data_IF_905789786836
#
_entry.id   IF_905789786836
#
_cell.length_a   1.000
_cell.length_b   1.000
_cell.length_c   1.000
_cell.angle_alpha   90.00
_cell.angle_beta   90.00
_cell.angle_gamma   90.00
#
_symmetry.space_group_name_H-M   'P 1'
#
loop_
_entity.id
_entity.type
_entity.pdbx_description
1 polymer ?
#
# COMPACT_ATOMS: atom_id res chain seq x y z
N UNK A 1 -26.03 -29.48 7.88
CA UNK A 1 -27.12 -28.70 9.38
C UNK A 1 -27.64 -27.71 9.40
N UNK A 2 -28.80 -27.78 9.86
CA UNK A 2 -29.22 -26.11 9.65
C UNK A 2 -28.77 -25.63 10.94
N UNK A 3 -28.69 -24.20 11.03
CA UNK A 3 -27.93 -23.46 11.95
C UNK A 3 -29.13 -23.58 13.57
N UNK A 4 -28.62 -24.02 14.29
CA UNK A 4 -29.03 -24.29 15.51
C UNK A 4 -29.58 -22.65 16.51
N UNK A 5 -29.12 -21.92 15.96
CA UNK A 5 -29.53 -20.36 16.51
C UNK A 5 -29.39 -19.62 15.27
N UNK A 6 -30.72 -18.47 15.62
CA UNK A 6 -31.05 -17.03 14.93
C UNK A 6 -30.79 -15.86 15.75
N UNK A 7 -29.92 -15.25 14.95
CA UNK A 7 -29.31 -13.86 15.46
C UNK A 7 -30.31 -12.98 14.92
N UNK A 8 -31.48 -12.19 15.32
CA UNK A 8 -32.49 -11.73 14.09
C UNK A 8 -32.49 -10.26 15.09
N UNK A 9 -32.85 -9.53 13.61
CA UNK A 9 -32.78 -8.19 14.31
C UNK A 9 -34.64 -8.00 14.24
N UNK A 10 -34.92 -6.84 15.68
CA UNK A 10 -36.25 -6.87 15.79
C UNK A 10 -36.74 -5.40 15.94
N UNK A 11 -37.20 -5.06 14.69
CA UNK A 11 -37.58 -3.56 14.20
C UNK A 11 -38.16 -2.75 15.72
N UNK A 12 -39.24 -3.41 16.49
CA UNK A 12 -40.08 -2.87 16.93
C UNK A 12 -39.11 -2.39 18.56
N UNK A 13 -38.07 -3.30 18.72
CA UNK A 13 -37.05 -2.87 19.81
C UNK A 13 -35.83 -2.00 19.44
N UNK A 14 -35.41 -2.14 18.75
CA UNK A 14 -34.39 -1.71 17.45
C UNK A 14 -32.99 -2.25 17.80
N UNK A 15 -33.09 -3.32 18.54
CA UNK A 15 -32.14 -4.38 18.98
C UNK A 15 -32.49 -5.96 18.53
N UNK A 16 -30.98 -6.43 18.26
CA UNK A 16 -30.83 -7.95 18.03
C UNK A 16 -31.20 -8.92 19.29
N UNK A 17 -31.66 -9.91 18.84
CA UNK A 17 -32.25 -10.99 19.44
C UNK A 17 -31.67 -12.43 19.10
N UNK A 18 -31.15 -13.52 20.11
CA UNK A 18 -31.21 -14.72 19.83
C UNK A 18 -32.54 -15.52 19.72
N UNK A 19 -32.62 -16.81 19.31
CA UNK A 19 -33.42 -17.34 18.86
C UNK A 19 -33.27 -18.92 18.77
N UNK A 20 -33.64 -19.82 19.51
CA UNK A 20 -33.05 -21.33 19.25
C UNK A 20 -34.74 -22.04 18.80
N UNK A 21 -33.99 -23.08 18.00
CA UNK A 21 -35.82 -23.92 17.76
C UNK A 21 -35.71 -24.81 19.28
N UNK A 22 -37.24 -24.55 19.12
CA UNK A 22 -37.92 -24.69 20.53
C UNK A 22 -37.77 -24.34 21.81
N UNK A 23 -37.50 -23.12 21.56
CA UNK A 23 -37.18 -22.05 22.91
C UNK A 23 -38.12 -21.24 22.28
N UNK A 24 -39.11 -20.14 23.27
CA UNK A 24 -39.44 -19.15 22.75
C UNK A 24 -39.08 -17.90 23.01
N UNK A 25 -37.95 -17.92 24.26
CA UNK A 25 -37.74 -17.15 25.16
C UNK A 25 -36.31 -16.29 24.35
N UNK A 26 -36.51 -14.74 24.05
CA UNK A 26 -35.52 -14.02 23.30
C UNK A 26 -34.58 -13.84 24.04
N UNK A 27 -33.24 -13.42 24.16
CA UNK A 27 -32.40 -12.90 25.19
C UNK A 27 -31.49 -11.44 24.64
N UNK A 28 -31.57 -10.88 25.11
CA UNK A 28 -30.43 -9.80 25.49
C UNK A 28 -28.96 -10.42 24.84
N UNK A 29 -28.44 -9.75 23.30
CA UNK A 29 -26.89 -11.01 23.37
C UNK A 29 -26.05 -9.88 23.81
N UNK A 30 -26.22 -8.65 24.05
CA UNK A 30 -25.01 -7.82 24.27
C UNK A 30 -24.07 -8.34 25.12
N UNK A 31 -24.67 -8.28 26.42
CA UNK A 31 -24.15 -8.60 27.62
C UNK A 31 -23.04 -10.32 27.35
N UNK A 32 -23.80 -11.20 26.44
CA UNK A 32 -23.35 -12.87 26.66
C UNK A 32 -22.65 -13.12 25.06
N UNK A 33 -22.55 -11.70 24.19
CA UNK A 33 -22.20 -12.29 22.96
C UNK A 33 -20.85 -12.81 22.86
N UNK A 34 -19.65 -12.58 23.34
CA UNK A 34 -18.49 -13.88 23.67
C UNK A 34 -18.51 -15.18 23.80
N UNK A 35 -19.38 -15.02 25.53
CA UNK A 35 -19.35 -16.59 25.54
C UNK A 35 -20.51 -17.22 24.82
N UNK A 36 -20.99 -16.75 23.72
CA UNK A 36 -22.09 -17.57 22.91
C UNK A 36 -21.63 -17.69 21.51
N UNK A 37 -20.83 -16.95 21.09
CA UNK A 37 -20.00 -17.17 19.93
C UNK A 37 -18.67 -18.43 20.40
N UNK A 38 -18.54 -18.36 21.74
CA UNK A 38 -17.24 -19.43 22.00
C UNK A 38 -17.86 -20.65 21.83
N UNK A 39 -18.98 -20.88 22.35
CA UNK A 39 -19.91 -21.93 22.74
C UNK A 39 -20.88 -22.37 21.18
N UNK A 40 -20.72 -21.29 20.88
CA UNK A 40 -21.66 -21.94 19.34
C UNK A 40 -20.54 -22.08 17.53
N UNK A 41 -20.69 -23.34 17.32
CA UNK A 41 -20.16 -23.48 15.89
C UNK A 41 -20.97 -23.35 14.78
N UNK A 42 -22.34 -22.62 14.39
CA UNK A 42 -22.67 -22.27 13.64
C UNK A 42 -24.14 -21.45 14.32
N UNK A 43 -24.84 -20.31 13.73
CA UNK A 43 -25.97 -19.26 13.62
C UNK A 43 -26.31 -19.07 12.24
N UNK A 44 -27.56 -18.74 12.33
CA UNK A 44 -28.29 -18.11 11.24
C UNK A 44 -28.39 -16.24 11.73
N UNK A 45 -27.98 -15.14 10.83
CA UNK A 45 -27.92 -13.47 11.32
C UNK A 45 -28.95 -13.05 10.33
N UNK A 46 -30.06 -12.89 10.47
CA UNK A 46 -31.50 -11.87 10.17
C UNK A 46 -31.08 -10.56 9.84
N UNK A 47 -29.88 -10.18 9.69
CA UNK A 47 -29.32 -8.50 9.80
C UNK A 47 -30.76 -6.98 9.22
N UNK A 48 -30.55 -6.35 8.94
CA UNK A 48 -30.92 -5.45 8.53
C UNK A 48 -30.63 -5.43 6.71
N UNK A 49 -29.76 -5.40 6.29
CA UNK A 49 -29.04 -5.39 5.33
C UNK A 49 -29.46 -6.88 4.91
N UNK A 50 -29.60 -8.20 4.96
CA UNK A 50 -29.83 -9.33 4.75
C UNK A 50 -29.26 -10.80 5.53
N UNK A 51 -29.94 -11.55 4.88
CA UNK A 51 -29.64 -12.78 5.67
C UNK A 51 -28.43 -13.67 5.24
N UNK A 52 -27.80 -13.95 6.38
CA UNK A 52 -25.79 -14.89 6.50
C UNK A 52 -26.28 -16.21 7.44
N UNK A 53 -26.02 -16.86 6.97
CA UNK A 53 -25.50 -17.99 7.88
C UNK A 53 -24.16 -18.34 7.94
N UNK A 54 -23.59 -18.17 9.80
CA UNK A 54 -22.41 -18.06 9.78
C UNK A 54 -21.91 -19.45 10.31
N UNK A 55 -20.52 -20.09 10.38
CA UNK A 55 -19.98 -21.32 10.88
C UNK A 55 -18.60 -21.18 11.01
N UNK A 56 -18.38 -21.84 12.23
CA UNK A 56 -17.12 -21.44 12.83
C UNK A 56 -16.27 -22.76 12.20
N UNK A 57 -15.23 -22.42 11.53
CA UNK A 57 -14.48 -23.71 10.64
C UNK A 57 -13.35 -23.93 11.76
N UNK A 58 -13.01 -25.08 12.29
CA UNK A 58 -11.78 -25.49 13.04
C UNK A 58 -10.55 -26.07 12.41
N UNK A 59 -9.61 -25.31 13.20
CA UNK A 59 -7.95 -25.34 12.76
C UNK A 59 -7.34 -26.30 13.50
N UNK A 60 -5.82 -26.57 13.46
CA UNK A 60 -5.25 -27.91 13.58
C UNK A 60 -4.56 -27.61 14.71
N UNK A 61 -4.15 -26.10 14.80
CA UNK A 61 -3.75 -25.42 15.77
C UNK A 61 -3.74 -23.63 15.94
N UNK A 62 -4.74 -23.24 17.04
CA UNK A 62 -5.09 -22.01 17.31
C UNK A 62 -7.01 -21.66 17.60
N UNK A 63 -7.28 -20.60 17.37
CA UNK A 63 -8.64 -20.18 17.76
C UNK A 63 -9.57 -20.23 16.10
N UNK A 64 -10.75 -21.06 15.99
CA UNK A 64 -11.60 -20.78 14.91
C UNK A 64 -12.24 -19.83 14.36
N UNK A 65 -11.91 -19.93 13.43
CA UNK A 65 -12.48 -18.39 12.37
C UNK A 65 -14.30 -18.79 11.80
N UNK A 66 -14.79 -17.13 11.91
CA UNK A 66 -15.65 -17.70 11.30
C UNK A 66 -15.72 -17.38 10.04
N UNK A 67 -17.11 -17.81 8.97
CA UNK A 67 -16.98 -17.44 7.79
C UNK A 67 -18.43 -17.34 7.54
N UNK A 68 -19.30 -16.33 7.27
CA UNK A 68 -20.91 -16.17 6.95
C UNK A 68 -20.42 -16.52 5.23
N UNK A 69 -22.31 -17.09 4.96
CA UNK A 69 -22.54 -17.54 4.00
C UNK A 69 -23.88 -17.02 3.50
N UNK A 70 -24.16 -16.61 2.68
CA UNK A 70 -25.03 -16.35 2.26
C UNK A 70 -25.50 -17.26 0.66
N UNK A 71 -27.09 -17.35 0.95
CA UNK A 71 -27.31 -18.33 -0.06
C UNK A 71 -28.55 -17.51 -1.25
N UNK A 72 -28.32 -17.41 -2.37
CA UNK A 72 -29.55 -16.68 -3.15
C UNK A 72 -29.75 -16.81 -4.58
N UNK A 73 -30.59 -17.58 -5.34
CA UNK A 73 -31.28 -17.93 -6.38
C UNK A 73 -30.06 -19.59 -6.63
N UNK A 74 -29.73 -20.29 -5.57
CA UNK A 74 -29.12 -21.37 -5.62
C UNK A 74 -27.81 -21.07 -5.45
N UNK A 75 -26.99 -20.26 -5.66
CA UNK A 75 -25.74 -19.89 -5.69
C UNK A 75 -25.46 -19.20 -4.24
N UNK A 76 -24.47 -20.51 -3.20
CA UNK A 76 -23.58 -19.72 -2.17
C UNK A 76 -22.64 -18.86 -1.90
N UNK A 77 -22.78 -17.50 -1.36
CA UNK A 77 -21.48 -17.13 -1.56
C UNK A 77 -20.74 -17.18 -0.40
N UNK A 78 -19.50 -17.01 -0.14
CA UNK A 78 -18.95 -16.96 1.26
C UNK A 78 -18.09 -15.83 1.39
N UNK A 79 -18.15 -15.66 3.36
CA UNK A 79 -16.72 -14.55 2.83
C UNK A 79 -16.49 -14.96 4.54
N UNK A 80 -14.90 -14.42 4.49
CA UNK A 80 -14.78 -14.57 5.72
C UNK A 80 -15.12 -13.06 6.97
N UNK A 81 -15.48 -13.60 8.08
CA UNK A 81 -15.86 -13.11 9.40
C UNK A 81 -15.38 -12.35 10.30
N UNK A 82 -14.02 -13.31 10.35
CA UNK A 82 -12.92 -13.37 11.49
C UNK A 82 -13.06 -13.91 12.30
N UNK A 83 -12.18 -13.45 13.52
CA UNK A 83 -12.44 -14.62 14.58
C UNK A 83 -13.94 -14.15 15.43
N UNK A 84 -13.79 -15.01 16.91
CA UNK A 84 -14.87 -14.97 17.72
C UNK A 84 -14.74 -12.92 18.20
N UNK A 85 -13.25 -12.83 18.48
CA UNK A 85 -12.95 -11.40 19.01
C UNK A 85 -13.48 -10.71 17.72
N UNK A 86 -13.33 -10.79 16.99
CA UNK A 86 -13.48 -9.46 15.73
C UNK A 86 -14.71 -9.75 15.02
N UNK A 87 -15.51 -10.75 15.66
CA UNK A 87 -17.62 -10.60 15.53
C UNK A 87 -18.11 -9.85 16.11
N UNK A 88 -18.19 -7.97 15.20
CA UNK A 88 -19.65 -7.68 16.17
C UNK A 88 -20.50 -7.42 14.94
N UNK A 89 -22.00 -7.28 15.72
CA UNK A 89 -23.07 -7.15 15.02
C UNK A 89 -23.07 -6.06 14.29
N UNK A 90 -22.01 -5.20 13.95
CA UNK A 90 -22.00 -3.75 12.80
C UNK A 90 -20.64 -4.64 11.88
N UNK A 91 -20.21 -5.93 12.17
CA UNK A 91 -19.18 -6.80 11.04
C UNK A 91 -20.39 -7.36 10.35
N UNK A 92 -20.94 -7.57 11.35
CA UNK A 92 -22.17 -8.62 10.67
C UNK A 92 -23.05 -8.19 9.23
N UNK A 93 -23.32 -6.68 9.63
CA UNK A 93 -24.49 -6.14 8.83
C UNK A 93 -23.67 -5.46 7.27
N UNK A 94 -22.29 -5.25 7.97
CA UNK A 94 -21.35 -4.65 6.62
C UNK A 94 -21.44 -6.24 5.49
N UNK A 95 -21.36 -7.51 6.51
CA UNK A 95 -21.12 -8.70 5.52
C UNK A 95 -22.00 -8.78 4.56
N UNK A 96 -23.53 -8.91 5.30
CA UNK A 96 -24.75 -9.02 5.36
C UNK A 96 -24.76 -8.06 3.83
N UNK A 97 -24.72 -6.84 3.84
CA UNK A 97 -25.18 -5.88 2.76
C UNK A 97 -24.16 -6.43 1.72
N UNK A 98 -22.63 -6.75 1.81
CA UNK A 98 -22.19 -6.84 1.09
C UNK A 98 -22.07 -8.11 0.25
N UNK A 99 -22.98 -9.08 0.83
CA UNK A 99 -23.26 -10.63 0.45
C UNK A 99 -24.28 -10.24 -0.54
N UNK A 100 -25.23 -9.34 -0.01
CA UNK A 100 -27.27 -9.45 -0.50
C UNK A 100 -26.64 -8.13 -1.59
N UNK A 101 -25.68 -7.71 -1.65
CA UNK A 101 -25.62 -6.31 -2.78
C UNK A 101 -25.55 -7.57 -4.13
N UNK A 102 -26.97 -6.84 -4.73
CA UNK A 102 -27.02 -7.91 -6.53
C UNK A 102 -25.68 -7.22 -7.16
N UNK A 103 -25.62 -7.96 -7.96
CA UNK A 103 -24.79 -7.80 -9.16
C UNK A 103 -25.68 -8.75 -10.07
N UNK A 104 -25.35 -7.72 -10.73
CA UNK A 104 -26.71 -8.60 -12.09
C UNK A 104 -26.37 -9.93 -12.07
N UNK A 105 -27.08 -11.10 -12.92
CA UNK A 105 -27.21 -12.74 -13.07
C UNK A 105 -26.42 -13.31 -14.05
N UNK A 106 -25.86 -14.46 -14.20
CA UNK A 106 -24.74 -14.80 -13.95
C UNK A 106 -24.84 -15.78 -15.38
N UNK A 107 -24.00 -15.48 -16.47
CA UNK A 107 -23.91 -16.08 -17.41
C UNK A 107 -22.47 -17.36 -17.36
N UNK A 108 -22.65 -18.32 -17.52
CA UNK A 108 -21.94 -19.68 -17.25
C UNK A 108 -20.45 -19.48 -16.56
N UNK A 109 -20.51 -20.61 -15.31
CA UNK A 109 -19.48 -20.85 -14.25
C UNK A 109 -18.68 -19.77 -14.04
N UNK A 110 -18.28 -19.00 -13.61
CA UNK A 110 -17.23 -17.79 -14.23
C UNK A 110 -15.57 -18.79 -13.66
N UNK A 111 -15.30 -18.64 -15.27
CA UNK A 111 -13.88 -18.95 -15.03
C UNK A 111 -13.58 -17.49 -13.71
N UNK A 112 -13.30 -17.54 -12.92
CA UNK A 112 -13.30 -16.62 -11.93
C UNK A 112 -12.07 -15.57 -12.53
N UNK A 113 -12.78 -14.43 -12.81
CA UNK A 113 -12.02 -13.65 -13.80
C UNK A 113 -10.69 -12.85 -12.97
N UNK A 114 -9.52 -13.27 -13.36
CA UNK A 114 -8.59 -12.15 -12.43
C UNK A 114 -8.43 -11.24 -13.62
N UNK A 115 -8.18 -9.60 -12.67
CA UNK A 115 -7.73 -8.68 -13.48
C UNK A 115 -6.14 -8.86 -13.83
N UNK A 116 -5.64 -9.69 -15.31
CA UNK A 116 -4.80 -9.57 -15.54
C UNK A 116 -3.68 -8.13 -15.37
N UNK A 117 -4.18 -6.54 -15.49
CA UNK A 117 -3.26 -5.39 -15.34
C UNK A 117 -3.37 -5.49 -13.85
N UNK A 118 -3.14 -6.25 -12.86
CA UNK A 118 -2.60 -6.49 -11.47
C UNK A 118 -1.86 -7.22 -11.65
N UNK A 119 -1.69 -8.21 -12.45
CA UNK A 119 -0.25 -9.11 -12.37
C UNK A 119 1.04 -8.45 -13.49
N UNK A 120 0.50 -7.55 -14.39
CA UNK A 120 1.71 -6.50 -15.12
C UNK A 120 2.69 -5.76 -14.12
N UNK A 121 3.59 -5.87 -15.16
CA UNK A 121 4.77 -5.34 -14.16
C UNK A 121 3.96 -3.11 -14.88
N UNK A 122 4.56 -2.33 -13.76
CA UNK A 122 3.89 -0.96 -14.13
C UNK A 122 5.09 -0.68 -15.15
N UNK A 123 4.31 0.18 -15.98
CA UNK A 123 5.25 1.60 -17.41
C UNK A 123 6.75 2.33 -16.57
N UNK A 124 7.82 1.87 -16.67
CA UNK A 124 8.79 2.76 -16.18
C UNK A 124 8.37 4.34 -17.31
N UNK A 125 8.76 5.67 -16.52
CA UNK A 125 8.51 6.34 -17.50
C UNK A 125 9.80 6.10 -18.35
N UNK A 126 10.60 7.75 -19.32
CA UNK A 126 11.09 7.45 -20.68
C UNK A 126 12.12 8.53 -19.57
N UNK A 127 11.73 9.30 -18.86
CA UNK A 127 12.91 9.96 -17.66
C UNK A 127 12.93 9.38 -17.01
N UNK A 128 14.27 8.56 -16.60
CA UNK A 128 14.37 8.47 -15.05
C UNK A 128 15.36 8.13 -14.92
N UNK A 129 15.88 9.13 -13.54
CA UNK A 129 17.29 9.31 -13.00
C UNK A 129 17.46 7.86 -12.09
N UNK A 130 18.66 7.47 -12.50
CA UNK A 130 19.57 6.25 -12.25
C UNK A 130 20.31 6.35 -10.45
N UNK A 131 19.93 5.43 -10.32
CA UNK A 131 20.06 5.88 -8.18
C UNK A 131 20.76 4.70 -7.68
N UNK A 132 21.80 4.17 -8.33
CA UNK A 132 23.01 3.34 -8.26
C UNK A 132 23.09 2.78 -6.70
N UNK A 133 23.03 3.72 -5.69
CA UNK A 133 23.34 3.68 -4.05
C UNK A 133 21.86 3.21 -4.10
N UNK A 134 20.70 3.10 -4.05
CA UNK A 134 19.56 2.12 -3.89
C UNK A 134 19.68 0.81 -4.83
N UNK A 135 20.01 1.00 -5.88
CA UNK A 135 20.15 0.09 -6.56
C UNK A 135 20.87 -1.03 -5.96
N UNK A 136 22.14 -1.01 -5.38
CA UNK A 136 22.93 -1.61 -4.50
C UNK A 136 22.81 -2.12 -3.69
N UNK A 137 21.90 -1.37 -2.62
CA UNK A 137 20.88 -1.62 -1.43
C UNK A 137 20.49 -2.78 -1.57
N UNK A 138 19.14 -2.97 -2.79
CA UNK A 138 18.50 -4.08 -3.14
C UNK A 138 19.06 -4.98 -3.74
N UNK A 139 20.42 -5.19 -4.15
CA UNK A 139 21.23 -6.31 -4.43
C UNK A 139 21.38 -6.96 -3.30
N UNK A 140 22.20 -5.99 -1.60
CA UNK A 140 22.05 -6.90 -1.01
C UNK A 140 21.08 -6.74 -0.03
N UNK A 141 19.85 -6.89 -0.41
CA UNK A 141 18.86 -7.06 0.02
C UNK A 141 18.25 -8.75 -0.23
N UNK A 142 19.17 -9.20 -1.47
CA UNK A 142 18.69 -10.53 -2.00
C UNK A 142 18.96 -11.72 -1.15
N UNK A 143 20.04 -11.68 -0.69
CA UNK A 143 20.46 -12.75 0.44
C UNK A 143 19.54 -12.99 1.43
N UNK A 144 18.28 -11.66 1.78
CA UNK A 144 17.35 -12.53 3.00
C UNK A 144 16.17 -12.45 2.20
N UNK A 145 15.05 -13.18 3.09
CA UNK A 145 14.02 -13.58 2.33
C UNK A 145 13.31 -12.60 2.07
N UNK A 146 13.24 -11.30 3.10
CA UNK A 146 12.06 -10.41 2.73
C UNK A 146 12.84 -8.75 2.25
N UNK A 147 12.61 -8.06 1.31
CA UNK A 147 13.11 -6.63 1.11
C UNK A 147 12.06 -5.91 1.65
N UNK A 148 11.56 -5.06 2.50
CA UNK A 148 10.40 -4.24 2.76
C UNK A 148 10.90 -2.95 2.62
N UNK A 149 9.95 -1.91 1.85
CA UNK A 149 10.24 -0.70 1.47
C UNK A 149 8.60 -0.26 2.08
N UNK A 150 8.97 0.71 3.10
CA UNK A 150 8.12 1.70 3.91
C UNK A 150 8.45 2.95 3.56
N UNK A 151 7.56 3.74 3.02
CA UNK A 151 7.23 4.94 2.61
C UNK A 151 6.16 5.71 2.46
N UNK A 152 5.71 6.87 2.35
CA UNK A 152 4.51 7.51 1.72
C UNK A 152 4.58 7.44 0.92
N UNK A 153 3.81 8.17 -0.10
CA UNK A 153 3.38 8.21 -1.40
C UNK A 153 4.23 9.18 -1.90
N UNK A 154 4.94 8.97 -3.58
CA UNK A 154 5.50 9.94 -3.86
C UNK A 154 7.19 10.17 -3.64
N UNK A 155 7.60 8.87 -2.69
CA UNK A 155 9.17 8.68 -2.63
C UNK A 155 9.56 7.53 -3.92
N UNK A 156 8.60 7.31 -4.66
CA UNK A 156 9.04 6.38 -6.08
C UNK A 156 9.49 4.81 -5.94
N UNK A 157 9.02 4.81 -5.00
CA UNK A 157 8.83 2.94 -3.82
C UNK A 157 8.74 2.62 -5.30
N UNK A 158 7.51 2.42 -6.24
CA UNK A 158 7.32 1.40 -7.35
C UNK A 158 8.92 1.45 -8.66
N UNK A 159 8.93 3.20 -8.53
CA UNK A 159 9.85 3.40 -9.86
C UNK A 159 11.43 2.81 -9.32
N UNK A 160 11.40 2.75 -8.01
CA UNK A 160 13.21 2.23 -8.44
C UNK A 160 12.99 0.38 -7.92
N UNK A 161 11.70 -0.15 -7.29
CA UNK A 161 11.59 -1.43 -7.54
C UNK A 161 12.02 -2.02 -9.25
N UNK A 162 10.98 -1.15 -10.11
CA UNK A 162 10.99 -1.34 -11.62
C UNK A 162 11.91 -0.79 -12.33
N UNK A 163 12.73 0.24 -11.77
CA UNK A 163 14.36 0.40 -11.92
C UNK A 163 15.63 -1.03 -12.17
N UNK A 164 15.18 -1.24 -10.69
CA UNK A 164 16.27 -2.43 -9.78
C UNK A 164 15.60 -3.92 -10.73
N UNK A 165 14.29 -4.44 -11.06
CA UNK A 165 14.19 -5.44 -12.08
C UNK A 165 14.44 -5.15 -13.49
N UNK A 166 14.95 -4.28 -13.71
CA UNK A 166 15.49 -4.02 -15.32
C UNK A 166 16.44 -4.82 -15.61
N UNK A 167 17.52 -4.69 -14.43
CA UNK A 167 18.75 -5.27 -14.89
C UNK A 167 18.74 -7.08 -14.15
N UNK A 168 17.80 -7.19 -13.93
CA UNK A 168 17.75 -8.93 -13.47
C UNK A 168 16.70 -10.16 -14.64
N UNK A 169 17.63 -11.26 -14.39
CA UNK A 169 17.22 -11.92 -15.58
C UNK A 169 17.13 -13.00 -14.59
N UNK A 170 16.23 -13.30 -13.47
CA UNK A 170 15.19 -13.79 -12.40
C UNK A 170 13.82 -13.46 -13.16
N UNK A 171 13.39 -14.72 -13.11
CA UNK A 171 11.75 -14.58 -13.56
C UNK A 171 11.06 -14.02 -12.34
N UNK A 172 10.34 -12.62 -12.51
CA UNK A 172 9.66 -11.77 -11.51
C UNK A 172 7.71 -12.32 -11.88
N UNK A 173 7.52 -12.48 -10.11
CA UNK A 173 5.99 -12.34 -10.06
C UNK A 173 5.53 -10.72 -9.59
N UNK A 174 4.55 -10.11 -10.17
CA UNK A 174 4.44 -8.86 -9.49
C UNK A 174 2.69 -8.81 -9.18
N UNK A 175 2.45 -8.49 -8.42
CA UNK A 175 0.77 -7.95 -7.87
C UNK A 175 0.90 -6.53 -6.92
N UNK A 176 -0.32 -5.96 -7.71
CA UNK A 176 -0.58 -4.77 -7.20
C UNK A 176 -1.96 -4.89 -6.47
N UNK A 177 -1.56 -4.71 -5.45
CA UNK A 177 -2.98 -4.93 -4.34
C UNK A 177 -3.99 -4.38 -4.65
N UNK A 178 -5.38 -3.44 -4.22
CA UNK A 178 -6.40 -2.85 -4.02
C UNK A 178 -7.12 -2.66 -2.71
N UNK A 179 -7.77 -2.46 -2.18
CA UNK A 179 -8.58 -2.66 -1.28
C UNK A 179 -9.94 -3.86 -1.21
N UNK A 180 -10.01 -3.93 -2.44
CA UNK A 180 -11.24 -5.77 -3.09
C UNK A 180 -10.60 -7.04 -2.36
N UNK A 181 -8.78 -6.41 -2.40
CA UNK A 181 -7.66 -8.17 -2.04
C UNK A 181 -7.43 -8.35 -0.49
N UNK A 182 -8.91 -7.66 0.17
CA UNK A 182 -8.69 -7.93 1.55
C UNK A 182 -9.61 -9.31 1.98
N UNK A 183 -9.53 -10.36 1.33
CA UNK A 183 -10.53 -11.18 1.15
C UNK A 183 -9.42 -12.50 1.33
N UNK A 184 -8.96 -13.48 2.26
CA UNK A 184 -8.15 -13.80 2.33
C UNK A 184 -7.82 -15.16 0.88
N UNK A 185 -8.81 -15.68 0.49
CA UNK A 185 -9.11 -16.13 -0.46
C UNK A 185 -8.80 -15.49 -2.08
N UNK A 186 -9.31 -14.15 -2.38
CA UNK A 186 -9.18 -13.65 -3.32
C UNK A 186 -7.64 -13.27 -3.63
N UNK A 187 -7.02 -12.77 -2.16
CA UNK A 187 -5.58 -12.57 -1.90
C UNK A 187 -4.79 -13.47 -2.34
N UNK A 188 -4.71 -14.88 -2.17
CA UNK A 188 -3.91 -15.73 -2.31
C UNK A 188 -4.05 -16.35 -3.53
N UNK A 189 -5.45 -16.33 -4.19
CA UNK A 189 -5.35 -16.29 -5.74
C UNK A 189 -4.41 -15.61 -6.58
N UNK A 190 -4.68 -14.05 -6.34
CA UNK A 190 -3.93 -13.59 -6.90
C UNK A 190 -2.76 -13.53 -6.84
N UNK A 191 -1.76 -13.90 -5.84
CA UNK A 191 -0.77 -14.45 -5.25
C UNK A 191 -0.49 -15.21 -5.93
N UNK A 192 -1.21 -16.71 -6.25
CA UNK A 192 -0.60 -17.91 -6.62
C UNK A 192 -0.93 -17.59 -8.44
N UNK A 193 -1.61 -16.66 -8.92
CA UNK A 193 -1.60 -16.18 -9.97
C UNK A 193 -0.32 -15.08 -10.56
N UNK A 194 -0.30 -14.73 -9.64
CA UNK A 194 1.64 -13.81 -10.06
C UNK A 194 2.44 -14.70 -10.15
N UNK A 195 2.36 -15.58 -9.10
CA UNK A 195 3.33 -16.99 -9.55
C UNK A 195 3.69 -17.60 -10.37
N UNK A 196 2.52 -17.66 -11.23
CA UNK A 196 2.43 -18.96 -12.32
C UNK A 196 3.28 -18.75 -13.07
N UNK A 197 3.92 -18.03 -13.18
CA UNK A 197 5.58 -17.59 -14.55
C UNK A 197 6.87 -18.60 -13.57
N UNK A 198 6.67 -18.91 -12.30
CA UNK A 198 7.53 -19.39 -11.34
C UNK A 198 7.18 -20.44 -10.82
N UNK A 199 6.51 -21.10 -11.39
CA UNK A 199 6.03 -22.39 -11.41
C UNK A 199 6.37 -23.63 -12.54
N UNK A 200 6.71 -24.32 -11.81
CA UNK A 200 7.05 -25.63 -13.09
C UNK A 200 5.56 -26.00 -13.32
N UNK A 201 5.56 -26.51 -14.28
CA UNK A 201 4.15 -27.76 -15.08
C UNK A 201 3.48 -28.06 -14.29
N UNK A 202 4.05 -29.26 -13.29
CA UNK A 202 3.59 -29.60 -11.78
C UNK A 202 2.71 -28.93 -11.06
N UNK A 203 3.16 -27.56 -10.85
CA UNK A 203 3.15 -26.78 -9.78
C UNK A 203 1.69 -25.79 -10.20
N UNK A 204 1.46 -25.51 -11.48
CA UNK A 204 0.03 -25.18 -12.29
C UNK A 204 -1.24 -26.00 -12.02
N UNK A 205 -1.38 -27.17 -11.24
CA UNK A 205 -2.14 -27.38 -10.21
C UNK A 205 -2.62 -26.98 -9.43
N UNK A 206 -1.68 -26.17 -8.35
CA UNK A 206 -1.88 -25.05 -7.22
C UNK A 206 -3.21 -24.46 -7.75
N UNK A 207 -3.24 -23.64 -8.94
CA UNK A 207 -4.69 -22.75 -9.31
C UNK A 207 -5.80 -23.49 -9.55
N UNK A 208 -5.91 -25.04 -9.70
CA UNK A 208 -7.32 -25.71 -9.85
C UNK A 208 -7.63 -25.71 -8.46
N UNK A 209 -6.98 -25.83 -7.52
CA UNK A 209 -7.42 -25.52 -5.89
C UNK A 209 -8.13 -24.37 -5.51
N UNK A 210 -7.13 -23.15 -5.84
CA UNK A 210 -7.81 -21.76 -5.97
C UNK A 210 -8.60 -21.46 -6.77
N UNK A 211 -9.23 -22.03 -7.59
CA UNK A 211 -10.42 -21.87 -9.02
C UNK A 211 -11.54 -23.00 -8.75
N UNK A 212 -11.29 -24.14 -8.32
CA UNK A 212 -12.55 -24.84 -8.02
C UNK A 212 -13.39 -24.77 -7.15
N UNK A 213 -15.00 -24.11 -7.93
CA UNK A 213 -16.11 -23.62 -6.21
C UNK A 213 -16.22 -25.34 -6.06
N UNK A 214 -16.37 -25.58 -4.78
CA UNK A 214 -16.47 -26.80 -4.07
C UNK A 214 -17.11 -27.99 -4.79
N UNK A 215 -16.46 -28.69 -4.75
CA UNK A 215 -17.03 -30.21 -5.24
C UNK A 215 -17.89 -30.62 -4.35
N UNK A 216 -18.41 -31.40 -4.31
CA UNK A 216 -19.45 -32.34 -2.73
C UNK A 216 -18.45 -33.36 -2.02
N UNK A 217 -18.36 -33.68 -1.21
CA UNK A 217 -18.41 -33.10 -0.01
C UNK A 217 -18.31 -31.64 -0.14
N UNK A 218 -18.70 -30.95 0.00
CA UNK A 218 -17.99 -29.24 -0.05
C UNK A 218 -17.32 -28.93 1.05
N UNK A 219 -16.51 -29.81 1.28
CA UNK A 219 -15.58 -28.97 2.27
C UNK A 219 -13.86 -28.63 1.71
N UNK A 220 -13.68 -27.21 1.66
CA UNK A 220 -12.68 -26.72 1.23
C UNK A 220 -11.49 -26.96 2.06
N UNK A 221 -10.03 -27.71 1.75
CA UNK A 221 -9.07 -27.57 2.56
C UNK A 221 -8.98 -26.41 2.93
N UNK A 222 -8.44 -26.59 4.36
CA UNK A 222 -8.18 -25.55 5.37
C UNK A 222 -6.89 -24.26 4.24
N UNK A 223 -7.21 -23.44 4.82
CA UNK A 223 -6.18 -22.26 3.89
C UNK A 223 -4.71 -22.68 3.78
N UNK A 224 -4.58 -22.99 5.24
CA UNK A 224 -3.15 -23.86 5.18
C UNK A 224 -2.57 -24.66 4.52
N UNK A 225 -3.46 -25.67 4.76
CA UNK A 225 -3.14 -26.70 3.66
C UNK A 225 -2.77 -26.44 2.03
N UNK A 226 -3.83 -25.45 1.60
CA UNK A 226 -3.62 -24.96 0.17
C UNK A 226 -2.13 -24.57 -0.03
N UNK A 227 -2.14 -23.44 1.12
CA UNK A 227 -0.71 -22.82 1.06
C UNK A 227 0.54 -23.47 1.54
N UNK A 228 0.77 -24.69 1.99
CA UNK A 228 1.53 -26.01 1.85
C UNK A 228 1.96 -26.24 0.69
N UNK A 229 0.43 -26.61 0.37
CA UNK A 229 1.31 -27.45 -1.19
C UNK A 229 1.99 -26.10 -2.16
N UNK A 230 1.15 -25.25 -2.14
CA UNK A 230 1.89 -23.62 -2.87
C UNK A 230 3.24 -23.68 -2.21
N UNK A 231 3.63 -23.63 -1.12
CA UNK A 231 5.25 -23.33 -0.48
C UNK A 231 5.55 -24.87 -1.17
N UNK A 232 5.16 -26.22 -1.29
CA UNK A 232 5.69 -27.15 -1.90
C UNK A 232 6.38 -27.57 -3.22
N UNK A 233 5.21 -26.35 -3.93
CA UNK A 233 4.85 -26.29 -5.91
C UNK A 233 6.41 -25.24 -5.91
N UNK A 234 6.81 -24.12 -5.23
CA UNK A 234 7.50 -22.90 -5.04
C UNK A 234 9.07 -23.42 -4.75
N UNK A 235 8.90 -24.21 -3.85
CA UNK A 235 10.23 -25.19 -3.65
C UNK A 235 11.05 -25.78 -4.37
N UNK A 236 10.16 -26.20 -5.81
CA UNK A 236 10.63 -26.58 -6.93
C UNK A 236 10.97 -25.62 -7.90
N UNK A 237 11.05 -24.70 -7.53
CA UNK A 237 11.41 -23.31 -8.47
C UNK A 237 13.13 -22.97 -8.37
N UNK A 238 13.65 -22.49 -9.41
CA UNK A 238 14.76 -22.36 -9.96
C UNK A 238 15.43 -20.75 -8.74
N UNK A 239 14.96 -19.85 -9.45
CA UNK A 239 14.93 -18.64 -8.46
C UNK A 239 13.49 -17.86 -8.92
N UNK A 240 13.24 -16.55 -8.08
CA UNK A 240 12.53 -16.04 -8.64
C UNK A 240 12.19 -14.80 -7.08
N UNK A 241 11.63 -13.65 -7.73
CA UNK A 241 10.59 -12.52 -6.72
C UNK A 241 9.60 -12.27 -7.00
N UNK A 242 8.85 -12.45 -5.94
CA UNK A 242 7.74 -11.83 -5.50
C UNK A 242 7.39 -10.39 -4.91
N UNK A 243 6.92 -9.51 -5.88
CA UNK A 243 6.60 -8.36 -5.86
C UNK A 243 5.03 -8.38 -5.44
N UNK A 244 4.80 -7.59 -4.05
CA UNK A 244 3.76 -7.35 -3.53
C UNK A 244 3.56 -5.56 -3.22
N UNK A 245 2.87 -4.99 -4.32
CA UNK A 245 2.61 -3.69 -4.26
C UNK A 245 1.50 -3.28 -3.62
N UNK A 246 1.56 -1.73 -3.04
CA UNK A 246 0.46 -1.45 -2.05
C UNK A 246 0.11 -2.36 -0.81
N UNK A 247 0.82 -3.17 -0.25
CA UNK A 247 0.22 -3.75 0.86
C UNK A 247 -0.32 -3.20 2.08
N UNK A 248 -0.43 -1.88 2.17
CA UNK A 248 -0.70 -0.67 2.97
C UNK A 248 -2.25 -0.85 2.99
N UNK A 249 -3.18 -1.78 1.72
CA UNK A 249 -4.23 -1.88 1.71
C UNK A 249 -5.29 -2.62 2.32
N UNK A 250 -4.14 -3.60 2.58
CA UNK A 250 -4.48 -5.32 3.03
C UNK A 250 -4.54 -4.90 4.76
N UNK A 251 -5.76 -5.11 5.37
CA UNK A 251 -5.91 -4.75 7.01
C UNK A 251 -6.38 -6.62 7.60
N UNK A 252 -6.87 -7.07 6.59
CA UNK A 252 -7.74 -8.09 7.24
C UNK A 252 -6.33 -9.48 8.16
N UNK A 253 -6.54 -8.97 9.26
CA UNK A 253 -5.69 -9.86 10.28
C UNK A 253 -5.50 -11.86 9.87
N UNK A 254 -6.55 -11.82 8.87
CA UNK A 254 -6.07 -13.91 8.57
C UNK A 254 -5.32 -13.18 7.25
N UNK A 255 -5.11 -12.78 6.57
CA UNK A 255 -4.21 -12.51 5.36
C UNK A 255 -2.66 -12.29 5.86
N UNK A 256 -2.43 -11.20 7.13
CA UNK A 256 -1.36 -11.18 7.59
C UNK A 256 -1.08 -11.92 8.41
N UNK A 257 -1.65 -12.76 8.91
CA UNK A 257 -0.95 -14.06 9.88
C UNK A 257 -0.40 -15.10 8.78
N UNK A 258 -1.32 -15.36 7.64
CA UNK A 258 -0.87 -16.35 6.56
C UNK A 258 0.11 -16.13 5.68
N UNK A 259 0.45 -14.75 5.70
CA UNK A 259 1.44 -14.28 4.73
C UNK A 259 2.68 -14.35 5.51
N UNK A 260 2.48 -14.44 7.27
CA UNK A 260 3.69 -14.50 8.38
C UNK A 260 3.83 -16.33 8.51
N UNK A 261 3.02 -17.22 8.23
CA UNK A 261 3.42 -18.47 8.01
C UNK A 261 3.58 -18.44 6.90
N UNK A 262 3.40 -17.96 5.50
CA UNK A 262 4.13 -18.57 3.96
C UNK A 262 5.87 -17.53 4.08
N UNK A 263 6.14 -16.57 4.78
CA UNK A 263 7.56 -16.06 4.80
C UNK A 263 8.10 -16.93 5.26
N UNK A 264 7.66 -17.53 6.94
CA UNK A 264 8.32 -18.25 7.31
C UNK A 264 8.35 -20.08 6.75
N UNK A 265 8.33 -20.22 6.30
CA UNK A 265 8.33 -21.74 4.96
C UNK A 265 8.90 -21.36 3.87
N UNK A 266 9.15 -20.12 3.26
CA UNK A 266 9.49 -19.38 1.92
C UNK A 266 10.93 -19.94 1.55
N UNK A 267 11.12 -20.56 0.32
CA UNK A 267 12.11 -21.35 0.06
C UNK A 267 13.08 -20.36 -0.41
N UNK A 268 14.42 -20.94 -0.23
CA UNK A 268 15.69 -19.73 -0.41
C UNK A 268 15.52 -19.76 -1.60
N UNK A 269 15.44 -20.12 -2.69
CA UNK A 269 15.23 -20.02 -4.17
C UNK A 269 14.41 -18.54 -4.39
N UNK A 270 13.50 -18.02 -3.33
CA UNK A 270 12.68 -17.31 -3.39
C UNK A 270 12.49 -16.47 -2.57
N UNK A 271 12.52 -14.66 -3.35
CA UNK A 271 12.93 -13.23 -2.43
C UNK A 271 11.98 -12.70 -2.50
N UNK A 272 10.97 -12.20 -1.56
CA UNK A 272 9.78 -11.27 -1.63
C UNK A 272 10.03 -9.95 -1.35
N UNK A 273 9.69 -9.37 -2.21
CA UNK A 273 9.98 -7.44 -2.05
C UNK A 273 8.29 -6.68 -1.68
N UNK A 274 8.16 -6.27 -0.76
CA UNK A 274 6.89 -5.98 0.03
C UNK A 274 7.08 -4.37 0.06
N UNK A 275 6.10 -3.62 -0.77
CA UNK A 275 5.97 -2.28 -1.34
C UNK A 275 4.79 -1.75 -0.40
N UNK A 276 5.18 -1.06 0.74
CA UNK A 276 4.06 -0.17 1.96
C UNK A 276 4.06 1.31 1.63
N UNK A 277 3.36 1.95 2.68
CA UNK A 277 3.17 3.72 2.75
C UNK A 277 3.95 3.39 4.42
N UNK A 278 3.61 2.48 5.29
CA UNK A 278 4.08 2.17 6.76
C UNK A 278 4.28 0.58 6.85
N UNK A 279 4.95 0.44 8.45
CA UNK A 279 5.57 -1.21 8.35
C UNK A 279 4.30 -1.80 8.25
N UNK A 280 4.25 -3.05 7.85
CA UNK A 280 2.90 -3.91 8.11
C UNK A 280 2.66 -4.27 8.95
N UNK A 281 1.92 -4.95 9.64
CA UNK A 281 0.92 -5.71 10.95
C UNK A 281 2.07 -7.21 10.04
N UNK A 282 3.25 -7.10 10.10
CA UNK A 282 3.91 -8.56 10.40
C UNK A 282 4.61 -8.88 11.18
N UNK A 283 5.30 -9.99 11.67
CA UNK A 283 6.18 -10.56 12.58
C UNK A 283 7.96 -9.84 11.83
N UNK A 284 8.38 -8.11 12.03
CA UNK A 284 9.34 -8.06 11.34
C UNK A 284 10.16 -7.80 12.69
N UNK A 285 9.93 -7.65 13.52
CA UNK A 285 11.11 -7.95 14.85
C UNK A 285 11.55 -9.34 14.74
N UNK A 286 11.19 -10.42 14.27
CA UNK A 286 11.27 -11.62 14.10
C UNK A 286 11.80 -11.80 13.18
N UNK A 287 12.28 -11.64 12.13
CA UNK A 287 12.64 -11.49 10.63
C UNK A 287 13.97 -10.65 10.85
N UNK A 288 14.27 -9.34 11.37
CA UNK A 288 15.06 -8.56 11.80
C UNK A 288 16.21 -9.21 12.55
N UNK A 289 15.70 -10.04 13.96
CA UNK A 289 16.77 -10.35 14.66
C UNK A 289 17.37 -12.21 13.94
N UNK A 290 16.91 -12.48 12.55
CA UNK A 290 16.86 -13.88 12.14
C UNK A 290 18.13 -13.36 10.83
N UNK A 291 17.92 -11.73 10.68
CA UNK A 291 18.95 -10.96 9.45
C UNK A 291 17.76 -11.78 8.01
N UNK A 292 16.61 -11.63 8.52
CA UNK A 292 16.04 -12.07 6.86
C UNK A 292 15.18 -11.03 6.54
N UNK A 293 15.28 -9.95 7.02
CA UNK A 293 14.46 -8.85 6.58
C UNK A 293 15.52 -7.36 5.94
N UNK A 294 15.74 -7.14 4.71
CA UNK A 294 15.96 -5.62 4.59
C UNK A 294 15.13 -4.59 4.16
N UNK A 295 14.86 -3.14 4.77
CA UNK A 295 14.20 -2.70 5.13
C UNK A 295 15.27 -1.27 3.93
N UNK A 296 13.89 -0.63 3.73
CA UNK A 296 14.04 0.62 2.77
C UNK A 296 13.13 1.68 3.65
N UNK A 297 13.73 2.67 4.37
CA UNK A 297 12.57 3.40 4.51
C UNK A 297 12.53 4.82 3.73
N UNK A 298 11.67 5.97 4.37
CA UNK A 298 11.31 7.18 3.26
C UNK A 298 13.07 7.99 3.49
N UNK A 299 13.81 7.63 4.55
CA UNK A 299 14.95 8.79 4.39
C UNK A 299 15.83 7.95 3.52
N UNK A 300 16.23 6.82 3.25
CA UNK A 300 16.58 5.71 2.34
C UNK A 300 16.46 6.43 0.62
N UNK A 301 15.12 6.41 0.69
CA UNK A 301 14.67 7.32 -0.68
C UNK A 301 14.76 8.10 -1.02
N UNK A 302 15.20 9.06 -0.43
CA UNK A 302 14.77 10.73 -0.28
C UNK A 302 16.38 11.05 -1.43
N UNK A 303 16.26 12.11 -2.15
CA UNK A 303 17.01 12.11 -3.36
C UNK A 303 18.19 12.57 -2.16
N UNK A 304 19.46 12.27 -2.54
CA UNK A 304 21.02 12.99 -2.36
C UNK A 304 20.79 14.50 -3.02
N UNK A 305 21.57 15.32 -2.91
CA UNK A 305 22.04 16.72 -3.01
C UNK A 305 22.64 16.37 -4.65
N UNK A 306 22.90 15.40 -5.16
CA UNK A 306 23.71 14.50 -6.51
C UNK A 306 22.68 14.44 -7.08
N UNK A 307 21.88 13.50 -6.57
CA UNK A 307 20.10 13.12 -7.35
C UNK A 307 19.58 14.17 -7.32
N UNK A 308 18.99 15.01 -6.66
CA UNK A 308 18.29 16.41 -6.58
C UNK A 308 19.11 16.72 -7.90
N UNK A 309 20.53 17.38 -8.15
CA UNK A 309 21.30 17.96 -8.66
C UNK A 309 20.60 17.50 -10.44
N UNK A 310 21.21 16.26 -10.03
CA UNK A 310 21.04 15.49 -11.49
C UNK A 310 19.64 15.11 -12.17
N UNK A 311 18.43 15.35 -11.35
CA UNK A 311 17.25 15.42 -11.42
C UNK A 311 16.67 16.60 -12.16
N UNK A 312 17.16 17.87 -11.44
CA UNK A 312 16.64 19.02 -12.19
C UNK A 312 17.48 19.70 -13.38
N UNK A 313 18.73 18.88 -13.39
CA UNK A 313 19.34 19.22 -14.61
C UNK A 313 18.54 18.80 -15.72
N UNK A 314 18.41 17.33 -15.59
CA UNK A 314 17.43 16.28 -16.34
C UNK A 314 16.00 16.69 -16.62
N UNK A 315 15.25 17.51 -16.46
CA UNK A 315 13.79 17.80 -15.94
C UNK A 315 13.56 19.19 -16.97
N UNK A 316 14.57 20.04 -16.25
CA UNK A 316 14.16 21.54 -16.66
C UNK A 316 14.93 21.58 -17.98
N UNK A 317 14.65 22.60 -18.85
CA UNK A 317 15.18 22.89 -20.05
C UNK A 317 15.81 24.32 -20.05
N UNK A 318 15.93 24.64 -18.75
CA UNK A 318 16.73 25.82 -17.84
C UNK A 318 18.28 25.34 -16.54
N UNK A 319 19.12 26.40 -16.80
CA UNK A 319 19.88 26.32 -15.46
C UNK A 319 19.44 26.52 -13.87
N UNK A 320 19.49 26.17 -13.06
CA UNK A 320 19.06 26.89 -11.94
C UNK A 320 20.51 27.06 -11.41
N UNK A 321 20.61 28.50 -10.57
CA UNK A 321 21.81 28.39 -9.25
C UNK A 321 21.88 27.63 -8.76
N UNK A 322 22.88 27.54 -8.10
CA UNK A 322 23.79 26.70 -6.93
C UNK A 322 23.13 27.24 -5.77
N UNK A 323 22.29 28.21 -5.51
CA UNK A 323 22.04 28.79 -4.19
C UNK A 323 19.99 28.29 -4.87
N UNK A 324 19.77 28.41 -5.61
CA UNK A 324 18.63 27.95 -5.89
C UNK A 324 18.12 26.33 -5.84
N UNK A 325 19.24 25.78 -6.45
CA UNK A 325 19.80 24.28 -6.02
C UNK A 325 18.97 23.97 -4.29
N UNK A 326 20.36 24.50 -3.79
CA UNK A 326 20.65 24.27 -2.32
C UNK A 326 19.43 24.52 -1.49
N UNK A 327 18.81 25.61 -2.07
CA UNK A 327 17.40 26.04 -1.19
C UNK A 327 16.22 25.08 -1.66
N UNK A 328 16.16 24.18 -2.41
CA UNK A 328 15.37 23.20 -2.59
C UNK A 328 15.50 21.90 -2.56
N UNK A 329 16.72 21.67 -2.37
CA UNK A 329 17.11 20.58 -1.51
C UNK A 329 16.88 20.67 -0.49
N UNK A 330 17.14 21.79 0.41
CA UNK A 330 17.02 21.79 2.03
C UNK A 330 15.27 21.74 1.97
N UNK A 331 14.59 22.66 1.09
CA UNK A 331 13.33 22.60 1.34
C UNK A 331 12.19 21.25 1.05
N UNK A 332 13.18 20.73 -0.35
CA UNK A 332 11.92 19.57 -0.32
C UNK A 332 12.27 18.62 0.51
N UNK A 333 13.42 18.62 1.01
CA UNK A 333 14.08 17.15 1.59
C UNK A 333 14.17 15.76 0.75
N UNK A 334 14.86 16.04 -0.31
CA UNK A 334 15.46 15.19 -1.86
C UNK A 334 13.54 14.32 -1.89
N UNK A 335 12.47 14.51 -1.81
CA UNK A 335 11.26 14.08 -1.77
C UNK A 335 11.19 14.29 -3.43
N UNK A 336 10.97 13.11 -4.23
CA UNK A 336 11.37 12.77 -5.60
C UNK A 336 9.86 13.33 -6.55
N UNK A 337 8.69 13.28 -5.85
CA UNK A 337 7.62 13.83 -6.38
C UNK A 337 7.19 15.34 -6.85
N UNK A 338 8.09 15.41 -4.97
CA UNK A 338 8.02 17.34 -5.20
C UNK A 338 8.68 18.09 -5.91
N UNK A 339 9.91 17.52 -6.41
CA UNK A 339 11.02 17.98 -7.62
C UNK A 339 10.34 17.74 -8.82
N UNK A 340 9.43 16.83 -9.27
CA UNK A 340 8.60 16.57 -10.53
C UNK A 340 7.49 17.66 -10.91
N UNK A 341 7.66 18.22 -12.17
CA UNK A 341 6.92 19.38 -12.49
C UNK A 341 5.77 19.09 -13.51
N UNK A 342 4.91 20.05 -13.31
CA UNK A 342 3.66 20.14 -14.18
C UNK A 342 4.31 20.34 -15.29
N UNK A 343 3.38 19.32 -16.88
CA UNK A 343 3.57 19.85 -18.20
C UNK A 343 3.96 21.43 -18.22
N UNK A 344 3.15 22.23 -17.91
CA UNK A 344 3.28 23.64 -18.20
C UNK A 344 4.48 24.30 -17.95
N UNK A 345 5.38 23.50 -17.31
CA UNK A 345 7.29 24.01 -16.68
C UNK A 345 7.86 23.35 -17.91
N UNK A 346 6.84 22.39 -18.73
CA UNK A 346 8.86 21.66 -19.46
C UNK A 346 9.20 22.31 -20.96
N UNK A 347 7.64 23.41 -21.31
CA UNK A 347 7.96 23.80 -22.76
C UNK A 347 9.19 24.93 -23.13
N UNK A 348 9.91 24.61 -23.75
CA UNK A 348 10.73 25.95 -24.48
C UNK A 348 10.09 27.24 -24.70
N UNK A 349 10.16 28.41 -24.79
CA UNK A 349 9.76 29.46 -25.57
C UNK A 349 9.74 29.48 -26.97
N UNK A 350 9.09 28.95 -27.30
CA UNK A 350 9.05 29.01 -28.77
C UNK A 350 9.45 30.64 -29.20
N UNK A 351 10.52 30.71 -30.18
CA UNK A 351 11.38 31.96 -30.31
C UNK A 351 10.27 33.15 -30.96
N UNK A 352 9.79 33.54 -30.72
CA UNK A 352 8.83 34.92 -31.01
C UNK A 352 9.24 35.70 -32.21
N UNK A 353 9.42 35.60 -33.51
CA UNK A 353 10.03 36.34 -34.56
C UNK A 353 8.57 36.53 -35.00
N UNK A 354 8.15 37.53 -35.35
CA UNK A 354 7.28 38.38 -36.12
C UNK A 354 5.81 38.87 -35.61
N UNK A 355 5.55 39.75 -34.92
CA UNK A 355 3.79 40.06 -35.69
C UNK A 355 4.01 41.43 -34.93
N UNK A 356 3.91 42.81 -35.63
CA UNK A 356 3.92 43.88 -35.74
C UNK A 356 2.62 44.18 -35.22
N UNK A 357 2.29 45.21 -34.85
CA UNK A 357 1.21 45.94 -34.27
C UNK A 357 0.42 46.67 -33.41
N UNK A 358 0.51 48.09 -32.67
CA UNK A 358 0.06 48.88 -32.30
C UNK A 358 -0.65 48.56 -30.31
N UNK A 359 -0.59 49.77 -29.70
CA UNK A 359 -1.39 49.99 -28.73
C UNK A 359 -0.71 49.47 -27.27
N UNK A 360 0.11 50.89 -27.11
CA UNK A 360 -0.38 51.97 -25.41
C UNK A 360 -0.80 50.85 -24.42
N UNK A 361 0.07 50.79 -23.51
CA UNK A 361 0.32 51.10 -21.75
C UNK A 361 1.16 51.12 -21.31
N UNK A 362 2.05 52.20 -21.11
CA UNK A 362 3.88 52.46 -20.23
C UNK A 362 2.80 51.51 -18.69
N UNK A 363 3.71 50.46 -18.25
CA UNK A 363 4.08 50.07 -16.37
C UNK A 363 5.53 49.43 -16.77
N UNK A 364 6.11 50.54 -16.46
CA UNK A 364 8.11 49.85 -16.09
C UNK A 364 7.35 49.37 -14.87
N UNK A 365 8.19 48.12 -14.82
CA UNK A 365 8.58 46.77 -13.85
C UNK A 365 9.95 46.65 -13.53
N UNK A 366 10.53 46.86 -12.32
CA UNK A 366 11.74 46.47 -12.09
C UNK A 366 11.85 44.93 -11.29
N UNK A 367 12.69 44.61 -11.84
CA UNK A 367 13.22 42.99 -11.04
C UNK A 367 13.45 42.85 -9.72
N UNK A 368 13.19 41.81 -8.92
CA UNK A 368 13.08 41.64 -7.47
C UNK A 368 14.28 40.80 -7.15
N UNK A 369 15.13 40.50 -6.19
CA UNK A 369 15.88 39.98 -5.51
C UNK A 369 15.55 39.15 -4.53
N UNK A 370 15.36 38.14 -3.87
CA UNK A 370 15.07 37.70 -2.55
C UNK A 370 16.00 37.70 -1.75
N UNK A 371 15.66 38.75 -0.50
CA UNK A 371 16.65 38.54 0.59
C UNK A 371 16.73 37.59 1.83
N UNK A 372 17.34 37.34 2.70
CA UNK A 372 17.47 36.83 3.63
C UNK A 372 16.29 36.25 4.51
N UNK A 373 15.94 37.69 4.73
CA UNK A 373 14.36 37.88 5.30
C UNK A 373 13.01 37.34 4.32
N UNK A 374 13.26 36.66 3.11
CA UNK A 374 11.72 36.09 2.78
C UNK A 374 11.21 37.64 2.54
N UNK A 375 11.42 38.58 1.96
CA UNK A 375 10.76 39.97 1.53
C UNK A 375 11.82 40.60 -0.23
N UNK A 376 10.71 40.60 -0.77
CA UNK A 376 11.21 41.40 -1.88
C UNK A 376 11.57 42.95 -1.80
N UNK A 377 12.81 43.26 -2.39
CA UNK A 377 13.10 44.60 -2.41
C UNK A 377 13.87 45.00 -4.38
N UNK A 378 13.64 46.19 -4.52
CA UNK A 378 13.86 46.35 -6.35
C UNK A 378 15.29 46.96 -6.45
N UNK A 379 15.77 46.64 -7.06
CA UNK A 379 17.16 47.00 -7.31
C UNK A 379 17.20 47.91 -9.06
N UNK A 380 17.53 49.31 -9.17
CA UNK A 380 17.73 49.91 -10.49
C UNK A 380 18.91 48.83 -11.05
N UNK A 381 18.38 48.96 -12.73
CA UNK A 381 18.56 48.47 -13.55
C UNK A 381 19.06 49.13 -15.23
N UNK A 382 19.91 49.37 -16.01
CA UNK A 382 19.72 49.61 -17.69
C UNK A 382 20.14 48.48 -18.20
N UNK A 383 19.11 48.60 -19.56
CA UNK A 383 19.11 48.16 -20.58
C UNK A 383 17.53 47.06 -21.32
N UNK A 384 16.86 46.77 -21.89
CA UNK A 384 15.65 46.12 -21.60
C UNK A 384 14.96 45.47 -22.94
N UNK A 385 16.18 45.19 -23.62
CA UNK A 385 15.72 43.56 -24.91
C UNK A 385 16.13 41.99 -24.50
N UNK A 386 17.17 42.02 -23.27
CA UNK A 386 17.63 40.96 -23.22
C UNK A 386 16.86 40.56 -21.74
N UNK A 387 16.47 41.72 -21.37
CA UNK A 387 16.13 41.78 -19.89
C UNK A 387 14.45 41.27 -19.83
N UNK A 388 13.81 41.28 -20.98
CA UNK A 388 12.37 40.56 -20.64
C UNK A 388 12.56 39.19 -20.60
N UNK A 389 13.18 38.69 -21.57
CA UNK A 389 13.42 36.98 -21.61
C UNK A 389 13.63 36.35 -20.50
N UNK A 390 15.11 37.37 -19.88
CA UNK A 390 15.71 36.67 -18.59
C UNK A 390 14.04 37.26 -17.54
N UNK A 391 13.44 37.68 -17.45
CA UNK A 391 12.56 38.30 -16.51
C UNK A 391 11.32 37.25 -16.58
N UNK A 392 11.12 36.84 -17.98
CA UNK A 392 9.61 35.86 -17.82
C UNK A 392 10.85 34.70 -17.41
N UNK A 393 11.60 34.15 -17.78
CA UNK A 393 12.60 33.13 -17.10
C UNK A 393 12.41 33.06 -15.51
N UNK A 394 12.77 33.82 -15.27
CA UNK A 394 13.49 34.52 -13.34
C UNK A 394 11.52 34.10 -12.70
N UNK A 395 10.59 34.82 -13.61
CA UNK A 395 8.97 34.40 -13.13
C UNK A 395 8.98 33.16 -12.72
N UNK A 396 9.05 32.48 -13.84
CA UNK A 396 8.92 31.04 -14.33
C UNK A 396 9.23 30.24 -13.40
N UNK A 397 10.73 30.12 -12.62
CA UNK A 397 11.29 29.72 -11.80
C UNK A 397 10.73 29.99 -10.40
N UNK A 398 10.34 31.11 -10.24
CA UNK A 398 10.02 31.46 -8.66
C UNK A 398 8.63 30.53 -8.66
N UNK A 399 7.72 31.02 -9.47
CA UNK A 399 6.15 30.39 -9.36
C UNK A 399 6.37 29.20 -8.91
N UNK A 400 7.60 28.16 -9.75
CA UNK A 400 7.90 26.86 -9.87
C UNK A 400 8.02 26.40 -8.12
N UNK A 401 9.04 27.52 -8.10
CA UNK A 401 9.68 27.05 -6.75
C UNK A 401 8.50 27.42 -5.48
N UNK A 402 7.57 27.79 -5.36
CA UNK A 402 6.71 28.31 -4.45
C UNK A 402 5.78 26.69 -4.60
N UNK A 403 5.00 26.44 -5.53
CA UNK A 403 4.53 25.43 -6.06
C UNK A 403 4.97 24.28 -5.43
N UNK A 404 5.99 23.91 -5.56
CA UNK A 404 7.01 22.49 -5.39
C UNK A 404 7.16 22.49 -3.85
N UNK A 405 7.32 23.86 -3.00
CA UNK A 405 7.02 23.94 -1.67
C UNK A 405 5.76 23.71 -1.45
N UNK A 406 4.73 24.47 -1.39
CA UNK A 406 3.33 24.27 -0.79
C UNK A 406 3.51 22.90 -1.52
N UNK A 407 3.53 22.06 -2.60
CA UNK A 407 2.55 20.70 -2.63
C UNK A 407 3.73 19.65 -1.37
N UNK A 408 5.16 20.56 -1.00
CA UNK A 408 5.48 19.23 0.67
C UNK A 408 5.16 19.62 1.59
N UNK A 409 4.66 20.99 1.90
CA UNK A 409 3.73 20.77 3.20
C UNK A 409 2.51 20.59 3.21
N UNK A 410 2.02 20.28 2.07
CA UNK A 410 0.54 19.54 2.04
C UNK A 410 0.61 18.19 2.02
N UNK A 411 1.62 17.52 1.80
CA UNK A 411 2.12 16.13 1.55
C UNK A 411 2.72 15.79 2.88
N UNK A 412 3.32 16.06 3.53
CA UNK A 412 3.88 16.12 4.82
C UNK A 412 3.21 16.96 6.03
N UNK A 413 1.85 16.88 6.44
CA UNK A 413 1.46 17.61 7.78
C UNK A 413 2.45 17.34 8.95
N UNK A 414 2.92 18.49 9.48
CA UNK A 414 3.92 18.12 10.55
C UNK A 414 3.50 17.08 11.61
N UNK A 415 4.88 15.79 11.32
CA UNK A 415 4.73 14.78 12.35
C UNK A 415 5.36 15.47 13.58
N UNK A 416 4.88 16.04 14.90
CA UNK A 416 5.90 16.12 16.11
C UNK A 416 6.75 14.77 16.06
N UNK A 417 7.73 15.54 16.23
CA UNK A 417 8.88 14.59 16.17
C UNK A 417 8.81 14.78 17.88
N UNK A 418 8.70 13.39 18.40
CA UNK A 418 8.52 13.03 19.85
C UNK A 418 9.44 12.88 19.73
N UNK A 419 10.27 14.00 20.89
CA UNK A 419 11.82 13.67 21.65
C UNK A 419 11.40 12.42 22.48
N UNK A 420 12.16 11.61 21.96
CA UNK A 420 12.44 9.99 22.72
C UNK A 420 13.13 10.72 24.19
N UNK A 421 12.22 10.52 25.82
CA UNK A 421 12.78 10.66 26.72
C UNK A 421 14.29 9.68 26.92
N UNK A 422 15.57 10.46 27.02
CA UNK A 422 16.42 9.92 27.61
C UNK A 422 16.29 8.99 28.98
N UNK A 423 16.59 8.13 29.15
CA UNK A 423 16.77 7.66 30.89
C UNK A 423 17.84 8.72 31.81
N UNK A 424 17.19 9.07 32.85
CA UNK A 424 17.99 9.64 33.79
C UNK A 424 19.01 9.59 34.01
N UNK A 425 20.18 10.13 34.60
CA UNK A 425 21.52 9.54 34.87
C UNK A 425 21.27 9.43 36.49
N UNK A 426 21.67 8.47 36.79
CA UNK A 426 21.63 8.18 38.56
C UNK A 426 23.19 9.02 39.15
N UNK A 427 23.08 9.38 40.59
CA UNK A 427 24.25 9.63 41.42
C UNK A 427 24.86 11.23 41.33
N UNK A 428 24.72 11.83 42.59
CA UNK A 428 24.96 12.85 43.04
C UNK A 428 26.55 12.96 42.91
N UNK A 429 26.79 14.02 42.39
CA UNK A 429 27.91 14.58 42.27
C UNK A 429 28.11 16.51 42.92
N UNK A 430 28.21 16.70 43.98
CA UNK A 430 27.93 17.75 44.52
C UNK A 430 29.73 18.58 44.22
N UNK A 431 29.87 19.79 43.01
CA UNK A 431 30.78 20.26 43.10
C UNK A 431 30.80 21.89 42.42
N UNK A 432 30.79 22.86 43.83
CA UNK A 432 30.31 23.79 44.04
C UNK A 432 31.31 24.70 42.88
N UNK A 433 31.02 25.44 42.14
CA UNK A 433 31.54 27.27 41.76
C UNK A 433 32.77 27.54 42.66
N UNK A 434 33.84 27.73 42.59
CA UNK A 434 34.91 28.70 43.31
C UNK A 434 34.98 29.67 42.03
N UNK A 435 34.81 30.64 42.04
CA UNK A 435 35.35 32.29 42.08
C UNK A 435 35.34 32.30 39.99
#
# INVERSE_FOLDING_TARGET
MAPLYTLAWLPEHQRYALSQPGQPDTYDIQEQWRAWLDACSSFAFEGRNGHLTLRKEPRKRGESYWYAYCTRNRRTRKRYAGRSTDLTIAKLEEIARLLTATEPAPRTAPTLTLLETKLSLPRLQTSLLSRSRLLDRFNLGLERKLTLISAPAGFGKTTIVRQWLNSRTEPVAWLSLDAGDNDPARFWRYVVAACRALLPDQGQQVLALFATPSQPPFTLPPLEAILTTFLNALAHCNAGLLVLEDYHVITDPCIHETLAFFLNHLPPTLHIVLIARGDPPLPLVRLRARNELHELHAHDLRFSPEETRAFLTQELAFTLTPETLNTLSTRLEGWPAGLRLPESGRRPLASAKGMDGAGSQQQQDVPLRLTEDNRCVRIREDSEDEQGARDADLRRQARWVESAIRRHRGSHPHHPVHSQHMPAPLDGCTWRLQE
#
